data_IF_115783581950
#
_entry.id   IF_115783581950
#
_cell.length_a   1.000
_cell.length_b   1.000
_cell.length_c   1.000
_cell.angle_alpha   90.00
_cell.angle_beta   90.00
_cell.angle_gamma   90.00
#
_symmetry.space_group_name_H-M   'P 1'
#
loop_
_entity.id
_entity.type
_entity.pdbx_description
1 polymer ?
#
# COMPACT_ATOMS: atom_id res chain seq x y z
N UNK A 1 9.67 24.94 -14.43
CA UNK A 1 9.71 26.54 -13.91
C UNK A 1 9.14 26.25 -12.84
N UNK A 2 9.68 26.07 -11.37
CA UNK A 2 8.29 26.27 -10.20
C UNK A 2 7.61 27.33 -9.71
N UNK A 3 6.75 27.49 -9.78
CA UNK A 3 5.97 28.89 -8.85
C UNK A 3 5.46 28.63 -7.55
N UNK A 4 5.70 28.92 -6.62
CA UNK A 4 4.65 28.81 -5.51
C UNK A 4 3.64 30.16 -5.03
N UNK A 5 2.53 29.97 -5.24
CA UNK A 5 1.93 30.67 -5.56
C UNK A 5 1.37 30.83 -3.63
N UNK A 6 1.41 31.53 -2.56
CA UNK A 6 0.47 31.78 -1.61
C UNK A 6 -0.21 32.68 -2.21
N UNK A 7 -1.51 31.97 -2.34
CA UNK A 7 -2.82 32.30 -2.29
C UNK A 7 -4.04 31.81 -1.55
N UNK A 8 -4.55 32.41 -0.68
CA UNK A 8 -5.78 31.49 0.21
C UNK A 8 -5.47 30.04 1.31
N UNK A 9 -4.28 30.53 1.90
CA UNK A 9 -3.97 29.00 2.46
C UNK A 9 -3.40 28.10 1.77
N UNK A 10 -3.40 27.78 0.26
CA UNK A 10 -2.77 26.65 -0.81
C UNK A 10 -1.60 27.08 -0.89
N UNK A 11 -0.68 26.19 -1.14
CA UNK A 11 0.88 26.17 -1.72
C UNK A 11 0.98 25.43 -2.93
N UNK A 12 1.27 25.61 -4.00
CA UNK A 12 0.84 24.92 -5.25
C UNK A 12 2.46 24.49 -5.91
N UNK A 13 2.53 23.34 -6.22
CA UNK A 13 3.85 22.63 -6.91
C UNK A 13 3.23 22.22 -8.06
N UNK A 14 4.09 23.22 -9.43
CA UNK A 14 3.40 23.45 -10.22
C UNK A 14 4.90 22.11 -11.67
N UNK A 15 4.09 21.34 -11.75
CA UNK A 15 4.95 20.12 -12.51
C UNK A 15 4.80 20.29 -14.08
N UNK A 16 5.49 21.15 -14.83
CA UNK A 16 5.52 21.76 -16.26
C UNK A 16 5.93 20.71 -16.99
N UNK A 17 5.76 19.96 -18.07
CA UNK A 17 5.55 18.75 -19.06
C UNK A 17 5.63 17.66 -18.33
N UNK A 18 5.03 16.97 -17.72
CA UNK A 18 5.09 16.27 -16.61
C UNK A 18 3.14 15.87 -16.42
N UNK A 19 2.41 14.82 -17.49
CA UNK A 19 1.58 14.58 -17.12
C UNK A 19 1.04 13.67 -16.18
N UNK A 20 0.35 13.97 -15.34
CA UNK A 20 0.00 12.71 -14.36
C UNK A 20 -1.23 12.49 -14.80
N UNK A 21 -1.11 11.11 -15.68
CA UNK A 21 -3.17 11.01 -16.04
C UNK A 21 -4.15 10.03 -15.30
N UNK A 22 -3.39 9.81 -14.26
CA UNK A 22 -4.44 8.90 -13.52
C UNK A 22 -4.47 9.71 -12.33
N UNK A 23 -5.76 9.75 -11.68
CA UNK A 23 -6.02 10.52 -10.47
C UNK A 23 -5.35 9.66 -8.97
N UNK A 24 -4.27 10.58 -8.44
CA UNK A 24 -3.29 10.51 -6.83
C UNK A 24 -4.47 10.45 -6.00
N UNK A 25 -4.97 9.25 -5.41
CA UNK A 25 -5.55 9.34 -3.89
C UNK A 25 -4.17 9.45 -2.88
N UNK A 26 -4.29 10.52 -2.39
CA UNK A 26 -2.62 11.05 -1.19
C UNK A 26 -3.29 10.70 0.03
N UNK A 27 -4.34 10.30 0.60
CA UNK A 27 -4.59 9.73 1.61
C UNK A 27 -4.78 10.99 2.66
N UNK A 28 -4.47 12.24 2.36
CA UNK A 28 -4.24 13.31 3.26
C UNK A 28 -5.59 14.47 2.57
N UNK A 29 -6.04 14.79 3.51
CA UNK A 29 -7.00 15.45 3.58
C UNK A 29 -7.08 17.14 2.79
N UNK A 30 -5.70 17.66 3.24
CA UNK A 30 -5.27 18.95 2.60
C UNK A 30 -4.09 18.72 1.57
N UNK A 31 -3.83 17.64 0.97
CA UNK A 31 -3.19 17.14 -0.11
C UNK A 31 -3.58 16.76 -1.70
N UNK A 32 -3.86 17.89 -2.53
CA UNK A 32 -4.46 17.25 -3.70
C UNK A 32 -3.62 17.48 -4.81
N UNK A 33 -3.84 16.32 -5.80
CA UNK A 33 -3.15 16.89 -7.14
C UNK A 33 -3.90 16.94 -8.66
N UNK A 34 -3.99 18.18 -9.11
CA UNK A 34 -4.79 17.59 -10.32
C UNK A 34 -3.79 18.13 -11.30
N UNK A 35 -4.86 17.92 -12.88
CA UNK A 35 -4.10 18.39 -13.59
C UNK A 35 -4.90 19.20 -14.63
N UNK A 36 -3.94 20.03 -15.37
CA UNK A 36 -4.43 21.51 -16.07
C UNK A 36 -4.02 22.03 -17.26
N UNK A 37 -4.58 22.35 -18.04
CA UNK A 37 -4.01 23.15 -19.48
C UNK A 37 -2.90 24.69 -19.21
N UNK A 38 -2.13 25.15 -19.85
CA UNK A 38 -1.22 25.55 -19.27
C UNK A 38 -0.99 26.64 -20.39
N UNK A 39 -1.16 26.73 -21.93
CA UNK A 39 -0.63 27.41 -22.70
C UNK A 39 -2.02 27.67 -22.90
N UNK A 40 -1.79 28.85 -23.97
CA UNK A 40 -2.87 29.93 -25.16
C UNK A 40 -3.84 28.94 -26.08
N UNK A 41 -3.05 27.54 -26.64
CA UNK A 41 -3.28 26.56 -27.34
C UNK A 41 -4.33 25.45 -27.18
N UNK A 42 -4.22 25.25 -25.65
CA UNK A 42 -5.12 24.47 -24.74
C UNK A 42 -4.10 22.77 -25.18
N UNK A 43 -3.04 23.15 -25.78
CA UNK A 43 -2.40 21.48 -25.88
C UNK A 43 -1.72 21.16 -24.98
N UNK A 44 -0.66 22.06 -23.79
CA UNK A 44 0.48 21.44 -22.94
C UNK A 44 -0.78 21.29 -21.56
N UNK A 45 -0.24 20.64 -20.84
CA UNK A 45 -0.71 19.95 -19.34
C UNK A 45 0.24 19.84 -18.56
N UNK A 46 -0.12 20.66 -17.63
CA UNK A 46 0.57 20.30 -15.82
C UNK A 46 0.24 19.82 -15.33
N UNK A 47 0.39 19.38 -14.16
CA UNK A 47 0.13 18.81 -12.87
C UNK A 47 0.67 19.67 -11.70
N UNK A 48 0.02 19.74 -11.02
CA UNK A 48 -0.49 20.48 -9.78
C UNK A 48 -0.45 19.59 -8.76
N UNK A 49 0.39 19.58 -7.49
CA UNK A 49 0.29 19.63 -6.02
C UNK A 49 -0.22 20.60 -5.27
N UNK A 50 -1.09 20.17 -4.48
CA UNK A 50 -1.93 21.62 -3.79
C UNK A 50 -1.68 21.19 -2.45
N UNK A 51 -1.15 21.63 -1.08
CA UNK A 51 -1.19 21.58 -0.35
C UNK A 51 -1.85 22.88 0.52
N UNK A 52 -2.68 22.85 0.81
CA UNK A 52 -3.67 23.23 2.15
C UNK A 52 -3.27 23.12 3.44
N UNK A 53 -2.62 24.81 4.06
CA UNK A 53 -1.63 24.56 5.03
C UNK A 53 -2.39 26.17 6.10
N UNK A 54 -2.06 26.29 6.89
CA UNK A 54 -2.34 27.36 8.01
C UNK A 54 -1.14 27.94 8.52
N UNK A 55 -0.55 29.02 9.24
CA UNK A 55 0.42 29.83 9.62
C UNK A 55 0.86 28.72 10.33
N UNK A 56 0.55 27.77 11.20
CA UNK A 56 1.39 26.74 11.74
C UNK A 56 1.67 25.51 11.20
N UNK A 57 1.30 25.52 9.63
CA UNK A 57 1.95 24.33 8.83
C UNK A 57 2.53 24.86 7.96
N UNK A 58 2.30 25.76 7.21
CA UNK A 58 3.20 26.07 6.12
C UNK A 58 4.52 25.81 5.54
N UNK A 59 5.72 25.61 6.92
CA UNK A 59 6.49 25.57 6.38
C UNK A 59 6.86 24.12 6.32
N UNK A 60 5.65 23.08 7.12
CA UNK A 60 6.05 21.73 6.60
C UNK A 60 5.25 20.74 5.45
N UNK A 61 4.37 22.15 4.92
CA UNK A 61 3.65 22.50 3.35
C UNK A 61 5.13 22.62 2.43
N UNK A 62 5.79 23.38 2.81
CA UNK A 62 6.55 23.92 1.96
C UNK A 62 8.05 22.72 1.62
N UNK A 63 8.82 22.13 3.23
CA UNK A 63 9.33 21.08 2.72
C UNK A 63 8.83 19.64 2.21
N UNK A 64 7.72 19.67 2.62
CA UNK A 64 6.72 18.20 1.82
C UNK A 64 6.85 19.00 0.29
N UNK A 65 6.48 19.85 -0.28
CA UNK A 65 6.62 20.42 -1.90
C UNK A 65 7.77 20.00 -2.70
N UNK A 66 8.92 20.56 -2.14
CA UNK A 66 10.38 21.00 -1.91
C UNK A 66 10.98 19.37 -1.85
N UNK A 67 10.38 18.74 -1.46
CA UNK A 67 11.16 17.28 -1.19
C UNK A 67 10.54 16.18 -2.63
N UNK A 68 9.29 16.43 -3.09
CA UNK A 68 8.84 16.16 -4.77
C UNK A 68 9.26 17.24 -5.45
N UNK A 69 9.95 18.31 -5.27
CA UNK A 69 10.13 19.08 -6.46
C UNK A 69 11.48 18.73 -6.69
N UNK A 70 12.85 18.36 -5.72
CA UNK A 70 13.91 17.93 -5.84
C UNK A 70 13.95 16.52 -6.36
N UNK A 71 12.84 15.45 -6.00
CA UNK A 71 13.11 14.18 -6.72
C UNK A 71 12.50 14.41 -8.03
N UNK A 72 12.03 15.09 -8.72
CA UNK A 72 11.58 15.33 -10.06
C UNK A 72 12.71 15.94 -10.58
N UNK A 73 13.48 17.09 -10.58
CA UNK A 73 14.01 17.80 -10.81
C UNK A 73 15.66 17.41 -10.86
N UNK A 74 16.27 17.13 -9.79
CA UNK A 74 17.43 16.61 -9.30
C UNK A 74 18.19 14.82 -9.44
N UNK A 75 16.94 14.13 -9.49
CA UNK A 75 16.88 13.31 -9.47
C UNK A 75 16.52 11.98 -10.27
N UNK A 76 15.77 12.77 -11.27
CA UNK A 76 15.27 12.31 -12.11
C UNK A 76 13.87 11.28 -12.15
N UNK A 77 13.35 11.23 -10.83
CA UNK A 77 12.41 10.55 -10.49
C UNK A 77 11.02 10.99 -11.16
N UNK A 78 10.13 9.80 -11.86
CA UNK A 78 8.88 9.81 -12.22
C UNK A 78 8.46 10.63 -11.33
N UNK A 79 7.18 11.70 -11.80
CA UNK A 79 6.43 12.56 -10.45
C UNK A 79 5.14 11.81 -9.92
N UNK A 80 4.57 11.21 -10.36
CA UNK A 80 3.83 10.43 -9.51
C UNK A 80 4.45 9.57 -8.61
N UNK A 81 5.51 9.13 -8.56
CA UNK A 81 6.31 8.26 -7.90
C UNK A 81 7.27 9.03 -6.83
N UNK A 82 7.72 10.33 -6.88
CA UNK A 82 8.19 11.20 -6.33
C UNK A 82 7.13 11.87 -5.18
N UNK A 83 5.93 12.02 -5.90
CA UNK A 83 4.77 12.45 -4.57
C UNK A 83 4.42 11.27 -3.74
N UNK A 84 4.11 10.18 -3.94
CA UNK A 84 4.15 8.87 -3.46
C UNK A 84 5.13 8.95 -1.90
N UNK A 85 6.34 8.90 -2.34
CA UNK A 85 7.64 8.40 -1.78
C UNK A 85 7.69 9.86 -0.61
N UNK A 86 7.22 11.77 -1.03
CA UNK A 86 7.23 12.60 -0.58
C UNK A 86 6.25 12.42 1.04
N UNK A 87 4.94 11.80 0.26
CA UNK A 87 3.89 11.57 1.21
C UNK A 87 4.11 10.70 2.09
N UNK A 88 5.04 9.28 1.95
CA UNK A 88 5.34 8.75 2.77
C UNK A 88 6.57 9.04 3.69
N UNK A 89 7.51 9.84 3.26
CA UNK A 89 8.35 10.02 4.48
C UNK A 89 7.65 10.94 5.02
N UNK A 90 6.71 11.92 4.90
CA UNK A 90 6.34 13.19 5.92
C UNK A 90 5.50 12.06 6.66
N UNK A 91 4.59 11.12 6.34
CA UNK A 91 3.53 10.75 7.20
C UNK A 91 4.47 9.64 8.49
N UNK A 92 5.66 8.95 7.71
CA UNK A 92 6.48 8.59 8.48
C UNK A 92 7.10 9.44 9.67
N UNK A 93 7.59 10.41 9.33
CA UNK A 93 7.96 11.40 10.16
C UNK A 93 7.20 12.09 11.13
N UNK A 94 5.94 12.09 10.84
CA UNK A 94 4.83 12.74 11.79
C UNK A 94 4.21 11.80 12.59
N UNK A 95 4.00 10.47 11.86
CA UNK A 95 3.24 9.89 13.29
C UNK A 95 4.00 8.69 13.77
N UNK A 96 5.63 8.71 13.65
CA UNK A 96 6.36 7.97 13.75
C UNK A 96 6.34 6.36 13.13
N UNK A 97 5.62 5.96 12.22
CA UNK A 97 5.58 4.79 11.28
C UNK A 97 6.74 4.70 10.58
N UNK A 98 7.73 4.39 11.14
CA UNK A 98 9.02 4.55 10.64
C UNK A 98 9.22 3.44 9.62
N UNK A 99 9.13 3.85 8.31
CA UNK A 99 9.99 3.09 7.51
C UNK A 99 11.44 2.47 8.38
N UNK A 100 11.24 0.78 7.91
CA UNK A 100 12.15 0.14 8.87
C UNK A 100 11.72 0.16 10.52
N UNK A 101 10.48 0.03 11.02
CA UNK A 101 9.98 0.08 11.96
C UNK A 101 9.49 -1.37 11.76
N UNK A 102 9.65 -2.88 12.57
CA UNK A 102 9.25 -4.03 13.26
C UNK A 102 7.86 -4.22 12.51
N UNK A 103 6.45 -3.51 12.93
CA UNK A 103 5.68 -3.67 12.29
C UNK A 103 5.60 -3.20 10.60
N UNK A 104 6.40 -2.30 10.72
CA UNK A 104 6.27 -2.22 9.07
C UNK A 104 6.42 -3.56 8.42
N UNK A 105 7.83 -3.82 8.44
CA UNK A 105 8.51 -4.94 7.85
C UNK A 105 8.00 -6.74 8.33
N UNK A 106 7.08 -6.87 9.06
CA UNK A 106 6.34 -7.88 9.03
C UNK A 106 5.27 -7.82 8.44
N UNK A 107 4.45 -6.24 8.10
CA UNK A 107 3.40 -6.94 7.46
C UNK A 107 4.36 -6.58 5.46
N UNK A 108 4.88 -5.94 4.76
CA UNK A 108 5.71 -5.84 3.97
C UNK A 108 5.77 -7.52 3.89
N UNK A 109 6.79 -8.02 4.47
CA UNK A 109 7.03 -9.38 5.05
C UNK A 109 6.16 -10.24 4.51
N UNK A 110 4.69 -10.18 5.48
CA UNK A 110 3.77 -10.71 5.46
C UNK A 110 2.73 -10.83 3.81
N UNK A 111 2.72 -9.87 3.27
CA UNK A 111 2.57 -9.49 1.79
C UNK A 111 2.97 -10.36 0.86
N UNK A 112 4.53 -10.89 1.27
CA UNK A 112 5.51 -11.74 0.32
C UNK A 112 5.54 -12.86 0.78
N UNK A 113 5.06 -13.47 2.04
CA UNK A 113 4.57 -14.96 2.26
C UNK A 113 3.54 -15.22 1.60
N UNK A 114 2.40 -14.27 1.88
CA UNK A 114 1.11 -14.68 1.02
C UNK A 114 1.25 -14.74 0.05
N UNK A 115 2.09 -13.89 -1.02
CA UNK A 115 2.47 -13.89 -2.55
C UNK A 115 2.93 -15.24 -2.91
N UNK A 116 4.22 -15.79 -2.21
CA UNK A 116 4.48 -16.99 -2.12
C UNK A 116 3.76 -18.09 -1.71
N UNK A 117 2.68 -18.12 -0.76
CA UNK A 117 1.87 -19.49 -0.10
C UNK A 117 0.51 -19.14 -1.66
N UNK A 118 0.14 -18.14 -2.47
CA UNK A 118 -0.54 -18.07 -3.74
C UNK A 118 0.09 -19.09 -4.55
N UNK A 119 1.32 -18.84 -5.07
CA UNK A 119 2.11 -19.42 -6.08
C UNK A 119 1.95 -21.32 -5.61
N UNK A 120 2.92 -21.29 -4.42
CA UNK A 120 2.85 -22.47 -3.85
C UNK A 120 1.83 -23.25 -4.14
N UNK A 121 0.66 -22.79 -3.68
CA UNK A 121 -0.62 -23.88 -3.47
C UNK A 121 -1.19 -23.46 -5.11
N UNK A 122 -0.60 -23.21 -6.15
CA UNK A 122 -1.28 -23.09 -7.23
C UNK A 122 -2.40 -22.68 -7.38
N UNK A 123 -2.93 -21.97 -6.46
CA UNK A 123 -3.95 -21.04 -6.84
C UNK A 123 -3.90 -19.07 -7.56
N UNK A 124 -2.57 -19.16 -7.48
CA UNK A 124 -2.24 -17.97 -8.81
C UNK A 124 -0.78 -18.91 -9.58
N UNK A 125 -0.65 -18.08 -10.75
CA UNK A 125 0.63 -17.89 -11.09
C UNK A 125 1.03 -17.07 -10.67
N UNK A 126 2.76 -17.56 -10.67
CA UNK A 126 3.55 -16.43 -9.78
C UNK A 126 3.38 -14.85 -10.62
N UNK A 127 3.42 -14.95 -12.16
CA UNK A 127 3.40 -13.54 -12.80
C UNK A 127 2.00 -12.91 -12.13
N UNK A 128 0.74 -13.65 -11.80
CA UNK A 128 -0.59 -13.23 -11.77
C UNK A 128 -0.66 -12.31 -10.02
N UNK A 129 0.15 -13.51 -9.73
CA UNK A 129 -0.13 -12.71 -7.88
C UNK A 129 1.10 -11.75 -7.54
N UNK A 130 2.39 -11.51 -8.43
CA UNK A 130 3.35 -10.34 -8.91
C UNK A 130 2.37 -9.27 -9.06
N UNK A 131 1.84 -9.49 -10.29
CA UNK A 131 0.61 -8.37 -10.69
C UNK A 131 -0.46 -7.73 -10.08
N UNK A 132 -0.88 -8.91 -9.63
CA UNK A 132 -1.71 -8.32 -8.30
C UNK A 132 -1.95 -7.84 -7.13
N UNK A 133 -0.09 -8.02 -6.62
CA UNK A 133 0.11 -7.27 -5.39
C UNK A 133 -0.06 -5.72 -5.64
N UNK A 134 -1.24 -5.27 -5.40
CA UNK A 134 -0.84 -3.31 -5.26
C UNK A 134 0.17 -3.40 -4.49
N UNK A 135 0.38 -3.81 -3.26
CA UNK A 135 1.47 -3.17 -2.07
C UNK A 135 1.12 -1.66 -1.62
N UNK A 136 1.83 -0.80 -1.07
CA UNK A 136 1.63 -0.22 -0.40
C UNK A 136 0.97 0.66 -1.44
N UNK A 137 0.83 0.87 -2.46
CA UNK A 137 -0.45 1.74 -2.90
C UNK A 137 -1.43 2.07 -2.10
N UNK A 138 -2.18 3.22 -2.08
CA UNK A 138 -3.16 3.60 -0.88
C UNK A 138 -4.63 3.07 -1.24
N UNK A 139 -4.24 2.14 -2.12
CA UNK A 139 -5.43 1.16 -2.89
C UNK A 139 -6.22 0.47 -1.25
N UNK A 140 -7.18 0.23 -1.29
CA UNK A 140 -8.39 -0.65 -0.32
C UNK A 140 -7.81 -1.69 0.31
N UNK A 141 -7.02 -2.43 -0.52
CA UNK A 141 -6.59 -4.07 -0.40
C UNK A 141 -5.13 -4.20 -1.03
N UNK A 142 -4.25 -5.22 -0.15
CA UNK A 142 -2.43 -5.24 -0.76
C UNK A 142 -2.77 -6.30 -1.68
N UNK A 143 -3.79 -6.74 -2.20
CA UNK A 143 -3.89 -7.60 -3.61
C UNK A 143 -5.35 -7.58 -4.33
N UNK A 144 -4.99 -7.23 -5.32
CA UNK A 144 -6.49 -6.70 -6.12
C UNK A 144 -6.30 -7.74 -7.21
N UNK A 145 -6.86 -8.90 -7.65
CA UNK A 145 -7.22 -9.83 -8.55
C UNK A 145 -8.88 -9.21 -9.31
N UNK A 146 -8.83 -10.09 -10.86
CA UNK A 146 -10.01 -9.24 -11.41
C UNK A 146 -11.66 -9.68 -10.65
N UNK A 147 -11.64 -10.94 -10.15
CA UNK A 147 -13.03 -11.19 -9.10
C UNK A 147 -12.81 -11.20 -8.08
N UNK A 148 -11.73 -11.04 -7.11
CA UNK A 148 -11.84 -10.42 -5.92
C UNK A 148 -10.58 -10.00 -5.53
N UNK A 149 -10.18 -9.56 -3.99
CA UNK A 149 -8.76 -8.79 -3.57
C UNK A 149 -8.39 -9.64 -2.19
N UNK A 150 -7.03 -9.39 -1.85
CA UNK A 150 -6.67 -10.11 -0.40
C UNK A 150 -5.91 -8.94 0.01
N UNK A 151 -6.88 -8.64 1.70
CA UNK A 151 -6.04 -8.28 2.65
C UNK A 151 -5.35 -8.96 3.59
N UNK A 152 -4.38 -8.19 3.69
CA UNK A 152 -2.84 -9.24 4.25
C UNK A 152 -3.11 -8.85 5.94
N UNK A 153 -3.48 -9.40 7.17
CA UNK A 153 -2.52 -8.71 8.25
C UNK A 153 -1.34 -9.49 8.69
N UNK A 154 -0.53 -9.28 9.40
CA UNK A 154 0.56 -9.70 10.18
C UNK A 154 0.83 -9.50 11.52
N UNK A 155 0.71 -10.59 12.31
CA UNK A 155 0.88 -10.32 14.02
C UNK A 155 1.99 -11.18 14.31
N UNK A 156 2.68 -10.23 15.13
CA UNK A 156 3.78 -11.35 16.00
C UNK A 156 3.28 -11.88 17.81
N UNK A 157 1.93 -11.90 17.25
CA UNK A 157 1.03 -12.48 18.36
C UNK A 157 0.81 -14.05 18.12
N UNK A 158 0.72 -14.47 19.56
CA UNK A 158 0.40 -15.76 19.48
C UNK A 158 -0.85 -16.43 18.94
N UNK A 159 -1.94 -15.50 19.46
CA UNK A 159 -3.21 -15.91 18.73
C UNK A 159 -3.64 -14.74 17.54
N UNK A 160 -3.97 -15.17 16.31
CA UNK A 160 -4.48 -14.69 15.20
C UNK A 160 -5.26 -13.13 15.80
N UNK A 161 -5.00 -12.45 16.84
CA UNK A 161 -5.46 -11.10 16.55
C UNK A 161 -4.48 -9.96 15.41
N UNK A 162 -5.48 -8.95 15.24
CA UNK A 162 -5.12 -7.99 14.07
C UNK A 162 -5.96 -7.43 14.75
N UNK A 163 -4.77 -5.83 14.06
CA UNK A 163 -5.30 -4.22 14.17
C UNK A 163 -5.61 -4.16 13.18
N UNK A 164 -6.80 -3.51 13.03
CA UNK A 164 -7.91 -2.87 11.24
C UNK A 164 -7.78 -1.10 11.88
N UNK A 165 -7.18 -0.88 11.10
CA UNK A 165 -6.43 0.63 11.01
C UNK A 165 -7.58 1.86 10.56
N UNK A 166 -8.64 1.12 9.49
CA UNK A 166 -9.70 1.55 9.32
C UNK A 166 -10.64 0.90 8.66
N UNK A 167 -12.01 1.26 9.22
CA UNK A 167 -13.45 1.14 8.73
C UNK A 167 -13.42 -0.03 7.41
N UNK A 168 -12.47 0.80 6.48
CA UNK A 168 -12.53 0.63 4.92
C UNK A 168 -11.74 -0.61 4.65
N UNK A 169 -10.86 -1.34 5.27
CA UNK A 169 -9.92 -2.25 4.88
C UNK A 169 -11.05 -3.42 4.72
N UNK A 170 -11.46 -3.57 5.59
CA UNK A 170 -12.57 -4.92 5.50
C UNK A 170 -13.98 -4.54 4.64
N UNK A 171 -13.71 -3.69 3.95
CA UNK A 171 -15.14 -3.75 2.93
C UNK A 171 -14.78 -4.08 2.11
N UNK A 172 -15.88 -4.42 0.49
CA UNK A 172 -15.98 -5.23 -0.48
C UNK A 172 -15.54 -3.72 -1.31
N UNK A 173 -14.90 -3.81 -2.33
CA UNK A 173 -14.66 -2.63 -3.14
C UNK A 173 -15.04 -2.97 -4.62
N UNK A 174 -15.62 -2.23 -5.54
CA UNK A 174 -16.38 -2.27 -7.19
C UNK A 174 -17.06 -3.72 -7.07
N UNK A 175 -17.62 -3.88 -6.02
CA UNK A 175 -18.75 -5.47 -5.97
C UNK A 175 -17.45 -6.48 -5.91
N UNK A 176 -16.11 -6.83 -5.93
CA UNK A 176 -15.63 -7.59 -5.44
C UNK A 176 -15.50 -8.23 -4.27
N UNK A 177 -15.69 -9.48 -4.20
CA UNK A 177 -15.28 -10.42 -2.89
C UNK A 177 -13.87 -10.13 -2.57
N UNK A 178 -13.51 -10.08 -0.88
CA UNK A 178 -12.82 -9.99 -0.09
C UNK A 178 -12.27 -10.94 0.25
N UNK A 179 -10.91 -11.54 0.68
CA UNK A 179 -10.29 -12.70 1.40
C UNK A 179 -9.45 -11.27 2.46
N UNK A 180 -9.07 -12.14 3.70
CA UNK A 180 -8.19 -11.93 4.81
C UNK A 180 -7.65 -12.80 5.12
N UNK A 181 -6.09 -12.50 4.53
CA UNK A 181 -4.94 -13.58 4.85
C UNK A 181 -4.52 -13.34 6.40
N UNK A 182 -4.81 -13.92 7.39
CA UNK A 182 -3.83 -13.69 8.37
C UNK A 182 -2.51 -14.68 8.16
N UNK A 183 -1.27 -13.72 8.72
CA UNK A 183 0.00 -14.17 9.01
C UNK A 183 0.56 -13.84 10.24
N UNK A 184 0.96 -15.25 10.74
CA UNK A 184 1.56 -15.44 12.06
C UNK A 184 3.10 -14.96 12.19
N UNK A 185 3.68 -14.26 12.95
CA UNK A 185 5.56 -14.22 12.66
C UNK A 185 6.12 -14.38 14.11
N UNK A 186 6.99 -15.36 14.05
CA UNK A 186 8.30 -15.16 15.45
C UNK A 186 9.14 -14.77 14.98
N UNK A 187 10.00 -14.17 16.09
CA UNK A 187 11.54 -13.80 15.51
C UNK A 187 11.89 -15.25 15.79
N UNK A 188 13.41 -15.47 15.25
CA UNK A 188 14.27 -16.77 15.37
C UNK A 188 15.71 -16.36 15.35
N UNK A 189 17.04 -17.09 16.06
CA UNK A 189 17.58 -16.86 15.63
C UNK A 189 18.46 -17.32 14.98
N UNK A 190 17.83 -18.89 14.36
CA UNK A 190 18.58 -19.55 13.58
C UNK A 190 17.39 -19.70 12.69
N UNK A 191 17.71 -20.15 11.40
CA UNK A 191 16.56 -20.24 10.10
C UNK A 191 15.66 -19.13 9.53
N UNK A 192 14.56 -19.44 9.21
CA UNK A 192 13.96 -18.25 8.74
C UNK A 192 14.27 -17.10 7.88
N UNK A 193 13.53 -16.37 7.66
CA UNK A 193 13.71 -15.49 6.36
C UNK A 193 13.96 -14.16 6.88
N UNK A 194 14.82 -13.23 6.03
CA UNK A 194 14.71 -11.84 6.43
C UNK A 194 13.72 -10.98 5.44
N UNK A 195 13.36 -10.07 5.31
CA UNK A 195 12.47 -9.15 4.06
C UNK A 195 13.56 -9.04 2.81
N UNK A 196 14.60 -8.65 3.41
CA UNK A 196 15.85 -8.73 2.37
C UNK A 196 15.89 -10.28 1.45
N UNK A 197 15.97 -11.25 2.02
CA UNK A 197 16.23 -12.24 1.45
C UNK A 197 14.55 -12.53 0.94
N UNK A 198 13.45 -12.19 0.96
CA UNK A 198 12.36 -12.43 0.81
C UNK A 198 11.97 -11.14 -0.44
N UNK A 199 12.27 -10.16 -0.65
CA UNK A 199 12.75 -9.30 -1.71
C UNK A 199 13.73 -9.99 -2.60
N UNK A 200 15.25 -10.54 -2.27
CA UNK A 200 16.01 -10.90 -3.24
C UNK A 200 15.47 -12.15 -3.74
N UNK A 201 14.36 -13.38 -3.47
CA UNK A 201 14.01 -14.02 -3.80
C UNK A 201 12.86 -13.64 -4.90
N UNK A 202 12.10 -13.10 -4.67
CA UNK A 202 10.90 -12.77 -5.72
C UNK A 202 11.70 -11.71 -6.70
N UNK A 203 12.58 -10.97 -6.99
CA UNK A 203 13.96 -10.37 -7.95
C UNK A 203 14.08 -11.93 -8.48
N UNK A 204 15.14 -12.63 -7.89
CA UNK A 204 15.19 -13.91 -8.27
C UNK A 204 14.58 -14.71 -9.16
N UNK A 205 12.88 -14.59 -8.88
CA UNK A 205 11.87 -15.48 -9.95
C UNK A 205 11.29 -15.03 -10.57
N UNK A 206 11.57 -13.63 -10.75
CA UNK A 206 11.41 -12.64 -12.14
C UNK A 206 12.21 -12.76 -13.75
N UNK A 207 11.63 -13.02 -14.39
CA UNK A 207 12.25 -13.34 -15.38
C UNK A 207 11.83 -11.84 -16.78
N UNK A 208 10.66 -11.97 -16.53
CA UNK A 208 10.02 -10.68 -17.34
C UNK A 208 10.13 -9.67 -16.85
N UNK A 209 11.16 -8.60 -17.56
CA UNK A 209 11.55 -7.62 -17.37
C UNK A 209 10.44 -5.88 -16.91
N UNK A 210 9.10 -6.49 -17.53
CA UNK A 210 8.46 -5.98 -16.92
C UNK A 210 7.36 -6.01 -15.62
N UNK A 211 7.41 -7.25 -15.48
CA UNK A 211 7.14 -7.64 -14.42
C UNK A 211 8.44 -7.10 -13.31
N UNK A 212 9.78 -6.79 -13.62
CA UNK A 212 10.43 -6.39 -12.90
C UNK A 212 10.42 -5.26 -12.13
N UNK A 213 10.12 -4.64 -13.81
CA UNK A 213 9.90 -2.64 -13.10
C UNK A 213 8.57 -2.74 -12.47
N UNK A 214 7.73 -3.11 -12.33
CA UNK A 214 6.35 -3.45 -11.52
C UNK A 214 7.04 -3.59 -10.45
N UNK A 215 7.51 -4.70 -9.80
CA UNK A 215 8.01 -5.16 -8.27
C UNK A 215 8.94 -3.70 -7.77
N UNK A 216 10.02 -3.29 -8.65
CA UNK A 216 10.57 -2.52 -8.56
C UNK A 216 9.97 -1.44 -8.06
N UNK A 217 8.85 -0.79 -9.01
CA UNK A 217 8.16 0.42 -8.64
C UNK A 217 7.44 0.12 -7.35
N UNK A 218 6.83 -0.98 -6.91
CA UNK A 218 5.86 -1.01 -5.66
C UNK A 218 7.14 -0.93 -4.63
N UNK A 219 8.23 -2.12 -4.63
CA UNK A 219 9.13 -1.47 -3.54
C UNK A 219 9.18 -0.53 -3.26
N UNK A 220 9.58 0.03 -4.59
CA UNK A 220 10.10 1.81 -3.76
C UNK A 220 8.96 2.85 -3.01
N UNK A 221 7.50 2.55 -3.57
CA UNK A 221 6.58 3.15 -2.62
C UNK A 221 6.37 1.98 -1.52
N UNK A 222 7.04 1.31 -1.46
CA UNK A 222 7.22 0.35 0.04
C UNK A 222 8.35 0.91 0.83
N UNK A 223 9.03 1.80 0.28
CA UNK A 223 9.49 2.23 1.05
C UNK A 223 10.92 1.79 1.34
N UNK A 224 10.95 0.57 0.83
CA UNK A 224 12.18 -0.51 0.45
C UNK A 224 13.11 0.26 -0.96
N UNK A 225 14.18 0.99 -0.50
CA UNK A 225 15.28 1.46 -1.80
C UNK A 225 16.90 0.48 -1.21
N UNK A 226 17.14 0.44 -2.25
CA UNK A 226 18.81 -0.14 -2.13
C UNK A 226 19.60 0.37 -1.07
N UNK A 227 19.41 1.53 -0.34
CA UNK A 227 20.23 2.16 0.49
C UNK A 227 19.78 1.98 2.01
N UNK A 228 18.35 1.29 1.93
CA UNK A 228 17.91 0.64 3.33
C UNK A 228 17.68 -0.31 3.01
N UNK A 229 17.52 -1.34 2.06
CA UNK A 229 17.42 -3.20 2.33
C UNK A 229 17.97 -3.90 2.93
N UNK A 230 19.39 -3.13 3.05
CA UNK A 230 20.39 -4.09 3.65
C UNK A 230 20.46 -4.19 5.30
N UNK A 231 18.96 -3.29 5.86
CA UNK A 231 18.77 -3.08 7.41
C UNK A 231 18.18 -4.12 7.70
N UNK A 232 17.34 -4.38 6.86
CA UNK A 232 15.98 -5.38 7.47
C UNK A 232 17.12 -6.50 7.80
N UNK A 233 17.51 -6.68 8.76
CA UNK A 233 18.25 -7.61 9.30
C UNK A 233 16.83 -8.60 10.60
N UNK A 234 16.55 -8.29 10.93
CA UNK A 234 15.40 -9.64 11.68
C UNK A 234 15.13 -10.81 10.69
N UNK A 235 15.04 -12.00 11.13
CA UNK A 235 14.97 -13.40 10.66
C UNK A 235 13.44 -13.51 11.48
N UNK A 236 12.54 -13.70 10.49
CA UNK A 236 11.29 -14.43 11.00
C UNK A 236 10.92 -15.55 10.29
N UNK A 237 10.08 -16.60 10.86
CA UNK A 237 9.26 -17.65 10.76
C UNK A 237 8.01 -17.51 10.79
N UNK A 238 7.01 -18.29 10.12
CA UNK A 238 6.02 -18.43 10.43
C UNK A 238 5.49 -18.90 11.79
N UNK A 239 4.46 -18.86 12.83
CA UNK A 239 4.24 -19.67 13.97
C UNK A 239 3.68 -20.67 13.21
N UNK A 240 2.39 -20.11 12.30
CA UNK A 240 1.17 -21.18 12.02
C UNK A 240 1.08 -21.18 10.67
N UNK A 241 0.65 -22.07 9.93
CA UNK A 241 0.73 -21.70 8.51
C UNK A 241 -0.82 -20.36 8.37
N UNK A 242 -0.38 -19.85 6.74
CA UNK A 242 -1.12 -18.96 6.70
C UNK A 242 -2.33 -19.00 6.30
N UNK A 243 -3.47 -18.73 6.69
CA UNK A 243 -4.87 -18.79 6.60
C UNK A 243 -5.48 -17.57 5.95
N UNK A 244 -6.73 -18.11 5.40
CA UNK A 244 -7.59 -17.11 4.22
C UNK A 244 -8.87 -17.12 5.41
N UNK A 245 -9.79 -15.81 4.92
CA UNK A 245 -11.35 -16.48 5.31
C UNK A 245 -12.45 -15.47 4.62
N UNK A 246 -12.95 -15.86 4.26
CA UNK A 246 -13.71 -14.91 3.33
C UNK A 246 -14.63 -13.69 4.08
N UNK A 247 -14.30 -12.49 3.44
CA UNK A 247 -15.06 -11.18 4.72
C UNK A 247 -16.31 -10.99 4.29
N UNK A 248 -17.13 -11.83 4.55
CA UNK A 248 -18.35 -11.92 4.48
C UNK A 248 -19.29 -11.41 5.88
N UNK A 249 -20.72 -11.04 6.17
CA UNK A 249 -21.48 -10.85 7.11
C UNK A 249 -21.19 -11.56 8.26
N UNK A 250 -20.76 -12.91 8.32
CA UNK A 250 -20.30 -13.62 9.43
C UNK A 250 -18.57 -13.31 9.77
N UNK A 251 -17.99 -12.44 8.96
CA UNK A 251 -16.46 -12.10 9.61
C UNK A 251 -16.74 -11.26 10.80
N UNK A 252 -15.91 -10.95 11.77
CA UNK A 252 -15.44 -10.23 12.38
C UNK A 252 -15.03 -9.05 12.31
N UNK A 253 -16.08 -7.81 11.58
CA UNK A 253 -15.61 -6.78 10.77
C UNK A 253 -16.63 -5.48 10.94
N UNK A 254 -16.28 -4.62 11.52
CA UNK A 254 -16.78 -3.16 11.43
C UNK A 254 -16.75 -2.41 10.32
N UNK A 255 -17.86 -2.18 10.01
CA UNK A 255 -18.28 -1.59 8.44
C UNK A 255 -18.33 0.25 8.35
N UNK A 256 -18.54 0.69 7.28
CA UNK A 256 -18.84 2.67 7.67
C UNK A 256 -19.96 2.95 7.93
N UNK A 257 -21.17 1.80 7.48
CA UNK A 257 -22.45 2.26 7.73
C UNK A 257 -22.81 1.73 8.76
N UNK A 258 -22.38 0.63 9.39
CA UNK A 258 -22.34 0.65 11.26
C UNK A 258 -21.92 2.08 11.90
N UNK A 259 -20.63 2.60 11.59
CA UNK A 259 -19.91 3.53 12.49
C UNK A 259 -21.47 5.00 12.34
N UNK A 260 -21.50 5.29 10.85
CA UNK A 260 -22.64 6.07 10.52
C UNK A 260 -24.43 6.02 11.31
N UNK A 261 -24.20 4.73 11.27
CA UNK A 261 -25.49 4.58 12.09
C UNK A 261 -25.70 4.84 13.22
N UNK A 262 -24.04 5.06 14.14
CA UNK A 262 -23.79 5.11 15.73
C UNK A 262 -23.89 6.70 15.94
N UNK A 263 -23.37 7.46 14.98
CA UNK A 263 -22.81 8.85 15.22
C UNK A 263 -22.26 9.21 14.21
N UNK A 264 -22.92 10.39 13.47
CA UNK A 264 -21.99 11.53 11.99
C UNK A 264 -21.11 12.14 12.55
N UNK A 265 -20.75 12.02 13.71
CA UNK A 265 -19.33 12.62 14.14
C UNK A 265 -18.03 11.52 14.82
N UNK A 266 -18.27 10.17 14.06
CA UNK A 266 -16.70 9.19 14.46
C UNK A 266 -16.31 9.49 13.27
N UNK A 267 -15.38 10.18 12.79
CA UNK A 267 -14.48 10.00 11.59
C UNK A 267 -13.40 9.02 11.31
N UNK A 268 -13.20 8.30 12.25
CA UNK A 268 -12.19 6.77 12.20
C UNK A 268 -12.17 5.90 13.14
N UNK A 269 -11.97 4.70 12.81
CA UNK A 269 -12.20 3.82 14.15
C UNK A 269 -10.90 3.01 13.88
N UNK A 270 -10.36 2.48 14.40
CA UNK A 270 -9.21 1.39 14.72
C UNK A 270 -9.75 0.32 16.19
N UNK A 271 -9.70 -0.58 15.75
CA UNK A 271 -10.57 -1.85 16.20
C UNK A 271 -9.01 -3.19 16.19
N UNK A 272 -9.60 -4.15 17.09
CA UNK A 272 -8.50 -5.30 16.80
C UNK A 272 -9.59 -6.77 16.81
N UNK A 273 -9.25 -7.63 15.78
CA UNK A 273 -10.03 -8.72 15.69
C UNK A 273 -9.49 -9.47 16.08
N UNK A 274 -9.76 -10.89 16.63
CA UNK A 274 -9.47 -12.17 16.73
C UNK A 274 -10.39 -12.92 16.12
N UNK A 275 -9.63 -13.83 14.97
CA UNK A 275 -9.78 -14.70 13.76
C UNK A 275 -9.70 -16.32 14.26
N UNK A 276 -8.95 -16.28 15.51
CA UNK A 276 -8.68 -17.70 16.11
C UNK A 276 -10.42 -18.77 16.00
N UNK A 277 -10.09 -19.90 15.48
CA UNK A 277 -11.54 -20.47 15.66
C UNK A 277 -12.47 -20.46 14.10
N UNK A 278 -12.17 -19.54 13.39
CA UNK A 278 -12.51 -19.58 12.30
C UNK A 278 -12.07 -20.55 11.34
N UNK A 279 -12.82 -20.88 10.48
CA UNK A 279 -12.93 -21.78 9.33
C UNK A 279 -12.04 -20.94 8.62
N UNK A 280 -10.46 -21.99 7.95
CA UNK A 280 -10.01 -21.17 6.78
C UNK A 280 -10.59 -22.12 5.26
N UNK A 281 -10.75 -20.60 4.26
CA UNK A 281 -10.72 -21.14 2.85
C UNK A 281 -10.02 -22.25 2.33
N UNK A 282 -10.79 -23.21 1.91
CA UNK A 282 -9.94 -24.03 1.11
C UNK A 282 -9.70 -23.60 -0.44
N UNK A 283 -8.23 -24.09 -0.76
CA UNK A 283 -7.90 -23.90 -2.03
C UNK A 283 -8.90 -23.25 -3.18
N UNK A 284 -9.87 -24.18 -3.17
CA UNK A 284 -10.75 -23.88 -4.51
C UNK A 284 -11.79 -22.99 -3.99
N UNK A 285 -12.14 -22.51 -3.30
CA UNK A 285 -12.81 -21.20 -2.78
C UNK A 285 -11.85 -19.98 -2.82
N UNK A 286 -10.46 -20.04 -2.32
CA UNK A 286 -9.77 -18.84 -2.77
C UNK A 286 -9.19 -18.35 -4.31
N UNK A 287 -9.21 -19.65 -5.00
CA UNK A 287 -9.37 -19.36 -6.35
C UNK A 287 -10.32 -19.31 -7.34
N UNK A 288 -11.78 -19.79 -6.62
CA UNK A 288 -12.94 -18.95 -7.04
C UNK A 288 -13.34 -17.61 -6.72
N UNK A 289 -12.68 -17.29 -5.57
CA UNK A 289 -12.86 -15.93 -5.05
C UNK A 289 -11.85 -14.74 -6.19
N UNK A 290 -10.79 -15.08 -6.10
CA UNK A 290 -10.10 -14.17 -6.76
C UNK A 290 -9.95 -13.95 -8.58
N UNK A 291 -10.80 -15.20 -9.05
CA UNK A 291 -12.03 -15.83 -10.31
C UNK A 291 -10.43 -15.90 -11.85
N UNK A 292 -10.69 -16.50 -12.53
CA UNK A 292 -10.22 -17.14 -13.36
C UNK A 292 -8.74 -16.02 -13.66
N UNK A 293 -7.44 -16.78 -14.38
CA UNK A 293 -6.42 -16.11 -14.96
C UNK A 293 -7.40 -15.21 -16.44
N UNK A 294 -7.14 -13.50 -16.44
CA UNK A 294 -7.45 -13.38 -17.77
C UNK A 294 -7.00 -13.83 -18.93
N UNK A 295 -7.44 -14.95 -19.41
CA UNK A 295 -6.48 -14.96 -21.01
C UNK A 295 -6.62 -14.10 -21.64
N UNK A 296 -5.45 -13.30 -22.09
CA UNK A 296 -5.04 -12.27 -23.17
C UNK A 296 -4.88 -12.71 -24.48
#
# INVERSE_FOLDING_TARGET
>A
MLELYPHSNVINLVLREHEITSAIDTGLRHVTVDSRLYDYTGTKTESVVSVKADVSTVEAAYFFLRSIAEQVQEQDVEPTTAIYQSIRAFKSLLLGSAVGSTRSEIGLLGEFLVLHELTKREIASFDRAVRAWLGPHNEEHDFAFGAGDIEVKATEKESRRHTISSATQLVETDGKRLAFASVQLTRTSEGGQTLAEAIAALRGAITDPELSRILRSRLQLAGVVPENEGNYTTRWTLRSPIEFYRVDDGFPRLTTHQFESMHERIDSVQYVINVDGLESLPDDDIRSLIGPTEEN
#
